data_IF_598803369390
#
_entry.id   IF_598803369390
#
_cell.length_a   1.000
_cell.length_b   1.000
_cell.length_c   1.000
_cell.angle_alpha   90.00
_cell.angle_beta   90.00
_cell.angle_gamma   90.00
#
_symmetry.space_group_name_H-M   'P 1'
#
loop_
_entity.id
_entity.type
_entity.pdbx_description
1 polymer ?
#
# COMPACT_ATOMS: atom_id res chain seq x y z
N UNK A 1 -18.45 -15.07 -17.97
CA UNK A 1 -18.88 -15.66 -16.69
C UNK A 1 -19.79 -14.64 -15.41
N UNK A 2 -20.11 -15.68 -14.42
CA UNK A 2 -20.87 -15.33 -13.53
C UNK A 2 -19.73 -14.49 -12.38
N UNK A 3 -20.45 -13.46 -12.14
CA UNK A 3 -19.57 -12.42 -11.38
C UNK A 3 -19.48 -13.18 -9.64
N UNK A 4 -18.32 -13.59 -9.43
CA UNK A 4 -18.22 -14.25 -7.93
C UNK A 4 -18.68 -12.84 -6.71
N UNK A 5 -19.52 -12.99 -5.94
CA UNK A 5 -20.11 -12.17 -5.11
C UNK A 5 -19.28 -12.84 -3.39
N UNK A 6 -19.65 -12.04 -2.54
CA UNK A 6 -18.75 -12.58 -1.19
C UNK A 6 -19.90 -13.96 -0.52
N UNK A 7 -20.64 -14.01 -0.87
CA UNK A 7 -21.85 -15.32 -0.22
C UNK A 7 -21.77 -16.33 -1.04
N UNK A 8 -20.72 -16.06 -2.43
CA UNK A 8 -20.46 -17.35 -2.97
C UNK A 8 -18.92 -18.42 -2.39
N UNK A 9 -18.16 -17.70 -1.13
CA UNK A 9 -17.04 -17.46 -0.94
C UNK A 9 -16.90 -17.95 0.24
N UNK A 10 -16.21 -19.06 0.97
CA UNK A 10 -16.61 -19.81 2.45
C UNK A 10 -15.40 -18.54 3.11
N UNK A 11 -15.60 -18.45 4.16
CA UNK A 11 -15.25 -17.50 5.34
C UNK A 11 -13.47 -18.20 5.58
N UNK A 12 -13.11 -19.40 5.16
CA UNK A 12 -11.62 -19.85 5.66
C UNK A 12 -11.22 -19.33 4.38
N UNK A 13 -11.55 -19.10 2.99
CA UNK A 13 -11.21 -18.40 2.45
C UNK A 13 -10.14 -16.98 2.68
N UNK A 14 -11.17 -16.41 3.18
CA UNK A 14 -10.63 -14.67 3.66
C UNK A 14 -9.74 -15.21 4.88
N UNK A 15 -9.78 -15.90 5.79
CA UNK A 15 -8.96 -16.33 7.10
C UNK A 15 -7.38 -16.65 6.38
N UNK A 16 -7.20 -17.76 5.82
CA UNK A 16 -6.18 -17.86 4.49
C UNK A 16 -5.70 -17.22 3.69
N UNK A 17 -6.15 -16.00 3.18
CA UNK A 17 -5.76 -15.28 2.83
C UNK A 17 -4.99 -13.96 4.31
N UNK A 18 -5.61 -13.94 5.04
CA UNK A 18 -4.92 -13.06 6.38
C UNK A 18 -3.62 -13.57 6.62
N UNK A 19 -3.75 -14.90 6.99
CA UNK A 19 -2.74 -15.87 6.97
C UNK A 19 -1.70 -15.60 6.47
N UNK A 20 -1.67 -15.56 4.93
CA UNK A 20 -1.18 -15.26 3.92
C UNK A 20 -0.72 -14.13 3.62
N UNK A 21 -1.25 -12.83 3.98
CA UNK A 21 -0.87 -11.41 4.44
C UNK A 21 0.37 -11.21 5.08
N UNK A 22 -0.23 -11.71 6.04
CA UNK A 22 0.92 -11.69 7.37
C UNK A 22 1.71 -12.37 7.60
N UNK A 23 2.17 -13.26 6.45
CA UNK A 23 3.64 -14.29 6.85
C UNK A 23 2.94 -15.41 7.13
N UNK A 24 1.84 -16.01 7.81
CA UNK A 24 1.99 -17.09 8.48
C UNK A 24 1.91 -18.15 7.61
N UNK A 25 1.74 -18.28 6.24
CA UNK A 25 1.94 -19.38 5.49
C UNK A 25 2.61 -18.99 4.03
N UNK A 26 3.66 -19.59 3.72
CA UNK A 26 4.46 -19.39 2.78
C UNK A 26 3.06 -19.46 1.36
N UNK A 27 3.94 -18.35 0.49
CA UNK A 27 2.94 -18.24 -0.95
C UNK A 27 2.17 -20.04 -1.48
N UNK A 28 3.21 -21.12 -1.73
CA UNK A 28 3.36 -22.14 -1.70
C UNK A 28 2.40 -23.00 -1.55
N UNK A 29 2.38 -22.85 0.30
CA UNK A 29 1.29 -23.36 0.74
C UNK A 29 -0.25 -22.52 1.14
N UNK A 30 -0.28 -21.45 0.44
CA UNK A 30 -1.45 -20.28 0.60
C UNK A 30 -2.20 -21.18 -1.03
N UNK A 31 -1.54 -20.85 -2.00
CA UNK A 31 -1.73 -21.48 -3.45
C UNK A 31 -2.33 -22.99 -3.59
N UNK A 32 -1.63 -23.85 -2.31
CA UNK A 32 -2.14 -25.32 -2.41
C UNK A 32 -3.29 -25.65 -1.81
N UNK A 33 -3.59 -24.64 -0.32
CA UNK A 33 -4.91 -24.69 -0.04
C UNK A 33 -6.10 -23.65 -0.20
N UNK A 34 -5.77 -23.10 -1.15
CA UNK A 34 -6.68 -21.93 -2.14
C UNK A 34 -7.53 -23.34 -2.57
N UNK A 35 -6.73 -23.89 -3.44
CA UNK A 35 -6.79 -24.80 -4.77
C UNK A 35 -8.15 -25.94 -4.28
N UNK A 36 -8.10 -26.18 -2.84
CA UNK A 36 -9.16 -26.95 -2.39
C UNK A 36 -10.57 -26.36 -2.40
N UNK A 37 -10.63 -25.25 -1.71
CA UNK A 37 -11.87 -24.48 -2.65
C UNK A 37 -11.99 -23.97 -4.65
N UNK A 38 -11.17 -24.43 -4.92
CA UNK A 38 -11.77 -24.05 -6.21
C UNK A 38 -12.93 -25.08 -7.15
N UNK A 39 -14.05 -25.16 -6.12
CA UNK A 39 -14.77 -25.95 -6.77
C UNK A 39 -16.33 -25.35 -7.01
N UNK A 40 -17.10 -26.27 -7.95
CA UNK A 40 -18.43 -25.15 -8.45
C UNK A 40 -18.15 -24.97 -9.18
N UNK A 41 -17.45 -24.70 -10.23
CA UNK A 41 -16.78 -23.39 -11.49
C UNK A 41 -15.80 -22.74 -10.53
N UNK A 42 -15.43 -22.46 -9.77
CA UNK A 42 -14.32 -21.56 -8.86
C UNK A 42 -13.31 -22.18 -9.59
N UNK A 43 -12.38 -21.12 -9.86
CA UNK A 43 -10.82 -21.23 -10.18
C UNK A 43 -9.87 -21.13 -8.80
N UNK A 44 -8.57 -21.18 -9.14
CA UNK A 44 -8.04 -20.81 -8.19
C UNK A 44 -7.76 -19.23 -8.60
N UNK A 45 -7.36 -18.87 -9.37
CA UNK A 45 -6.97 -17.64 -10.44
C UNK A 45 -8.92 -16.19 -9.86
N UNK A 46 -9.33 -16.87 -10.04
CA UNK A 46 -11.02 -16.25 -9.91
C UNK A 46 -11.01 -16.06 -8.26
N UNK A 47 -10.28 -16.90 -7.36
CA UNK A 47 -10.72 -17.20 -5.80
C UNK A 47 -9.57 -15.68 -5.49
N UNK A 48 -8.33 -15.95 -5.68
CA UNK A 48 -7.06 -15.35 -5.40
C UNK A 48 -7.39 -13.86 -5.89
N UNK A 49 -8.18 -13.26 -7.21
CA UNK A 49 -8.58 -12.23 -7.61
C UNK A 49 -9.81 -11.25 -7.22
N UNK A 50 -10.11 -11.96 -6.17
CA UNK A 50 -11.51 -11.20 -5.49
C UNK A 50 -11.10 -11.55 -4.13
N UNK A 51 -10.05 -12.29 -3.33
CA UNK A 51 -9.65 -11.69 -2.22
C UNK A 51 -8.33 -10.92 -2.22
N UNK A 52 -7.73 -10.71 -3.09
CA UNK A 52 -6.48 -9.76 -2.98
C UNK A 52 -6.60 -8.35 -3.32
N UNK A 53 -5.77 -7.30 -3.16
CA UNK A 53 -6.20 -5.97 -3.06
C UNK A 53 -6.22 -6.04 -4.42
N UNK A 54 -7.26 -4.85 -5.18
CA UNK A 54 -7.24 -4.27 -6.28
C UNK A 54 -7.26 -3.08 -6.10
N UNK A 55 -5.68 -2.63 -5.90
CA UNK A 55 -5.62 -0.87 -5.84
C UNK A 55 -6.17 -0.15 -6.92
N UNK A 56 -5.75 -0.81 -8.24
CA UNK A 56 -6.30 0.22 -9.00
C UNK A 56 -7.70 0.75 -9.66
N UNK A 57 -8.18 -0.07 -9.03
CA UNK A 57 -9.82 -0.01 -9.00
C UNK A 57 -10.26 0.44 -7.68
N UNK A 58 -9.59 0.92 -6.91
CA UNK A 58 -10.53 0.74 -5.47
C UNK A 58 -9.72 2.26 -5.66
N UNK A 59 -8.15 3.38 -5.77
CA UNK A 59 -8.59 4.55 -6.01
C UNK A 59 -9.35 5.37 -5.97
N UNK A 60 -9.14 6.35 -5.07
CA UNK A 60 -10.12 7.51 -4.62
C UNK A 60 -9.66 8.55 -5.47
N UNK A 61 -8.68 9.19 -5.20
CA UNK A 61 -7.99 9.98 -6.23
C UNK A 61 -6.82 9.60 -6.66
N UNK A 62 -7.52 10.58 -8.39
CA UNK A 62 -6.23 10.04 -9.17
C UNK A 62 -5.05 10.89 -9.17
N UNK A 63 -4.04 10.55 -9.67
CA UNK A 63 -2.23 10.71 -9.91
C UNK A 63 -2.17 12.47 -9.80
N UNK A 64 -3.14 12.66 -10.99
CA UNK A 64 -3.32 13.56 -11.92
C UNK A 64 -4.81 14.30 -11.70
N UNK A 65 -5.55 14.27 -10.26
CA UNK A 65 -6.70 15.06 -10.10
C UNK A 65 -5.99 16.47 -9.56
N UNK A 66 -6.74 17.38 -10.46
CA UNK A 66 -6.24 18.64 -11.15
C UNK A 66 -6.65 19.60 -9.82
N UNK A 67 -7.16 19.08 -8.70
CA UNK A 67 -7.82 20.13 -7.45
C UNK A 67 -6.21 19.78 -6.44
N UNK A 68 -5.15 18.71 -6.92
CA UNK A 68 -3.90 18.75 -6.33
C UNK A 68 -2.91 19.09 -6.73
N UNK A 69 -1.44 19.73 -6.10
CA UNK A 69 -0.37 19.57 -6.12
C UNK A 69 0.53 18.57 -5.67
N UNK A 70 0.30 17.74 -6.42
CA UNK A 70 0.97 16.35 -5.84
C UNK A 70 2.77 15.94 -6.59
N UNK A 71 3.47 15.88 -5.96
CA UNK A 71 4.73 15.74 -6.05
C UNK A 71 5.95 14.89 -5.24
N UNK A 72 6.62 13.90 -6.13
CA UNK A 72 7.74 12.98 -5.20
C UNK A 72 8.98 14.04 -4.79
N UNK A 73 8.68 14.09 -3.68
CA UNK A 73 10.05 14.92 -3.20
C UNK A 73 11.18 13.70 -2.20
N UNK A 74 12.24 14.49 -2.23
CA UNK A 74 13.07 13.48 -1.43
C UNK A 74 13.46 14.56 -0.28
N UNK A 75 13.94 14.06 1.21
CA UNK A 75 14.23 14.58 2.45
C UNK A 75 15.46 13.96 3.11
N UNK A 76 16.19 14.37 3.99
CA UNK A 76 17.10 13.89 4.85
C UNK A 76 16.87 13.22 6.21
N UNK A 77 17.00 11.67 6.13
CA UNK A 77 16.77 11.54 7.24
C UNK A 77 18.46 10.45 8.00
N UNK A 78 19.42 11.54 8.33
CA UNK A 78 20.35 10.93 8.61
C UNK A 78 20.56 9.79 10.08
N UNK A 79 19.83 9.81 10.59
CA UNK A 79 19.17 8.79 11.21
C UNK A 79 18.56 7.17 10.86
N UNK A 80 18.23 8.07 9.79
CA UNK A 80 17.66 6.57 9.19
C UNK A 80 17.89 5.83 8.13
N UNK A 81 17.69 6.41 6.93
CA UNK A 81 17.48 5.75 5.24
C UNK A 81 18.20 6.62 4.49
N UNK A 82 19.24 7.52 5.21
CA UNK A 82 19.91 8.69 4.76
C UNK A 82 18.84 10.03 4.02
N UNK A 83 18.16 9.32 2.60
CA UNK A 83 17.41 10.17 1.72
C UNK A 83 16.38 9.30 1.53
N UNK A 84 15.65 10.22 1.83
CA UNK A 84 13.71 9.09 1.68
C UNK A 84 13.20 9.99 0.69
N UNK A 85 12.61 9.22 -0.15
CA UNK A 85 11.39 9.74 -1.23
C UNK A 85 10.01 9.93 -0.62
N UNK A 86 9.14 10.42 -0.60
CA UNK A 86 8.26 10.32 -0.56
C UNK A 86 7.17 11.22 -1.61
N UNK A 87 6.08 10.91 -1.00
CA UNK A 87 5.10 11.73 -2.02
C UNK A 87 4.08 12.57 -1.47
N UNK A 88 4.64 14.05 -1.50
CA UNK A 88 4.16 15.20 -1.36
C UNK A 88 2.58 15.92 -1.88
N UNK A 89 1.42 16.33 -1.09
CA UNK A 89 0.28 16.38 -1.52
C UNK A 89 0.04 17.67 -1.03
N UNK A 90 -0.94 18.00 -1.74
CA UNK A 90 -1.63 19.63 -1.39
C UNK A 90 -2.33 20.32 -2.22
N UNK A 91 -3.11 20.85 -1.74
CA UNK A 91 -4.42 21.37 -2.23
C UNK A 91 -3.72 22.43 -3.09
N UNK A 92 -4.37 22.57 -4.71
CA UNK A 92 -3.76 23.26 -5.93
C UNK A 92 -3.88 24.52 -5.60
N UNK A 93 -5.01 25.37 -4.77
CA UNK A 93 -5.31 26.67 -4.99
C UNK A 93 -5.71 27.57 -3.77
N UNK A 94 -4.73 26.86 -2.43
CA UNK A 94 -4.31 26.93 -1.20
C UNK A 94 -3.57 27.96 -1.11
N UNK A 95 -3.73 28.95 -0.23
CA UNK A 95 -3.09 30.59 -0.11
C UNK A 95 -2.52 30.45 1.47
N UNK A 96 -1.43 30.18 1.69
CA UNK A 96 -0.92 30.14 3.63
C UNK A 96 -0.85 29.04 3.71
N UNK A 97 -0.02 29.24 4.96
CA UNK A 97 0.30 27.80 5.88
C UNK A 97 -1.11 26.93 5.71
N UNK A 98 -0.65 25.88 5.75
CA UNK A 98 -1.34 24.22 5.74
C UNK A 98 -1.09 23.26 6.89
N UNK A 99 -1.99 23.13 7.32
CA UNK A 99 -2.04 22.19 8.49
C UNK A 99 -1.23 21.04 8.03
N UNK A 100 -0.24 20.49 8.77
CA UNK A 100 0.28 19.22 7.86
C UNK A 100 -0.15 17.90 8.73
N UNK A 101 0.18 16.64 8.10
CA UNK A 101 -0.52 15.30 7.84
C UNK A 101 1.23 14.61 7.68
N UNK A 102 1.40 13.68 8.21
CA UNK A 102 2.25 12.40 7.70
C UNK A 102 1.37 11.02 7.78
N UNK A 103 1.59 10.65 6.26
CA UNK A 103 0.85 9.26 6.03
C UNK A 103 2.20 8.10 5.98
N UNK A 104 1.99 7.61 6.82
CA UNK A 104 2.62 5.99 6.92
C UNK A 104 2.35 5.40 6.46
N UNK A 105 2.94 4.48 5.34
CA UNK A 105 2.60 3.14 4.92
C UNK A 105 2.30 2.15 6.10
N UNK A 106 2.26 0.94 6.06
CA UNK A 106 1.88 -0.67 6.59
C UNK A 106 3.05 -1.50 6.03
N UNK A 107 3.20 -2.27 5.63
CA UNK A 107 4.66 -3.26 5.86
C UNK A 107 5.13 -3.48 4.79
N UNK A 108 4.53 -2.88 3.29
CA UNK A 108 5.08 -2.91 1.78
C UNK A 108 5.35 -1.20 1.19
N UNK A 109 6.27 -0.53 2.27
CA UNK A 109 6.26 0.94 1.27
C UNK A 109 5.31 1.62 0.74
N UNK A 110 5.41 2.70 -0.09
CA UNK A 110 4.37 3.33 -0.56
C UNK A 110 4.04 3.17 -1.59
N UNK A 111 2.93 2.01 -1.62
CA UNK A 111 2.08 1.28 -2.56
C UNK A 111 0.71 2.47 -2.80
N UNK A 112 0.52 2.34 -4.15
CA UNK A 112 -0.90 3.40 -4.88
C UNK A 112 -1.46 3.54 -3.73
N UNK A 113 -2.07 2.54 -2.85
CA UNK A 113 -3.22 3.06 -1.44
C UNK A 113 -2.97 3.62 -0.81
N UNK A 114 -0.80 3.77 -0.15
CA UNK A 114 -0.63 4.77 0.69
C UNK A 114 -1.12 6.43 0.11
N UNK A 115 -0.39 6.45 -1.46
CA UNK A 115 -0.63 7.29 -2.20
C UNK A 115 -1.83 8.08 -2.29
N UNK A 116 -2.76 6.97 -2.54
CA UNK A 116 -3.98 7.96 -2.52
C UNK A 116 -4.26 8.45 -1.53
N UNK A 117 -4.65 7.60 0.06
CA UNK A 117 -4.57 8.05 1.19
C UNK A 117 -3.83 9.68 1.54
N UNK A 118 -3.05 9.63 0.99
CA UNK A 118 -1.82 11.35 0.99
C UNK A 118 -2.77 11.93 0.26
N UNK A 119 -3.23 12.08 -1.22
CA UNK A 119 -3.77 12.52 -1.78
C UNK A 119 -5.24 12.86 -1.32
N UNK A 120 -5.56 12.08 -0.61
CA UNK A 120 -7.14 12.11 0.17
C UNK A 120 -6.91 13.37 0.97
N UNK A 121 -5.64 13.21 2.02
CA UNK A 121 -5.46 14.31 3.07
C UNK A 121 -5.33 15.76 2.70
N UNK A 122 -4.60 15.93 1.28
CA UNK A 122 -4.32 16.98 0.62
C UNK A 122 -5.73 17.53 -0.19
N UNK A 123 -6.60 16.35 -0.47
CA UNK A 123 -8.28 17.04 -0.48
C UNK A 123 -9.34 17.63 0.50
N UNK A 124 -8.95 17.12 1.81
CA UNK A 124 -9.41 17.59 2.86
C UNK A 124 -8.82 19.06 3.28
N UNK A 125 -7.73 18.87 2.96
CA UNK A 125 -7.25 20.86 2.76
C UNK A 125 -5.91 20.96 3.77
N UNK A 126 -5.30 19.65 3.93
CA UNK A 126 -4.10 19.74 4.68
C UNK A 126 -2.72 19.34 3.62
N UNK A 127 -1.61 19.83 3.99
CA UNK A 127 -0.09 19.80 3.28
C UNK A 127 -0.05 17.98 3.80
N UNK A 128 -0.39 16.77 3.11
CA UNK A 128 0.09 15.82 3.16
C UNK A 128 1.93 15.19 2.93
N UNK A 129 2.29 14.32 3.41
CA UNK A 129 3.95 13.83 3.04
C UNK A 129 3.30 12.24 3.41
N UNK A 130 3.76 11.13 2.35
CA UNK A 130 3.89 9.77 2.75
C UNK A 130 5.11 9.76 2.15
N UNK A 131 6.29 9.73 3.19
CA UNK A 131 7.46 8.71 2.83
C UNK A 131 7.20 6.97 2.50
N UNK A 132 8.15 7.01 1.58
CA UNK A 132 8.47 5.67 1.30
C UNK A 132 9.82 5.32 2.01
N UNK A 133 9.56 4.36 3.20
CA UNK A 133 10.58 3.83 3.82
C UNK A 133 11.37 2.55 3.16
N UNK A 134 10.90 2.40 2.18
CA UNK A 134 11.40 1.20 1.11
C UNK A 134 12.79 2.51 0.48
N UNK A 135 12.79 3.47 0.32
CA UNK A 135 13.81 3.88 -0.48
C UNK A 135 15.00 3.62 -0.47
N UNK A 136 15.18 3.20 0.39
CA UNK A 136 16.94 2.60 0.57
C UNK A 136 17.04 1.39 -0.14
N UNK A 137 16.04 0.91 -0.55
CA UNK A 137 16.15 -0.47 -1.28
C UNK A 137 15.55 -0.35 -2.65
N UNK A 138 15.08 0.91 -2.64
CA UNK A 138 14.49 1.31 -4.24
C UNK A 138 13.35 1.40 -4.28
N UNK A 139 12.30 1.12 -3.32
CA UNK A 139 11.13 2.11 -3.32
C UNK A 139 10.19 1.01 -3.07
N UNK A 140 8.62 0.97 -3.64
CA UNK A 140 7.81 0.00 -3.31
C UNK A 140 8.06 -0.81 -4.98
N UNK A 141 7.95 -1.82 -5.04
CA UNK A 141 8.72 -2.76 -6.12
C UNK A 141 7.67 -2.66 -7.20
N UNK A 142 6.25 -2.53 -6.71
CA UNK A 142 5.58 -2.69 -7.47
C UNK A 142 4.27 -3.66 -7.23
N UNK A 143 4.40 -4.21 -6.41
CA UNK A 143 3.89 -5.78 -5.64
C UNK A 143 3.76 -5.82 -4.16
N UNK A 144 3.08 -6.53 -3.25
CA UNK A 144 2.95 -6.61 -2.14
C UNK A 144 3.88 -7.38 -1.52
N UNK A 145 4.19 -8.52 -2.20
CA UNK A 145 5.06 -10.16 -1.68
C UNK A 145 6.25 -9.72 -1.74
N UNK A 146 7.03 -8.96 -2.64
CA UNK A 146 8.30 -8.08 -2.74
C UNK A 146 8.46 -7.38 -1.75
N UNK A 147 7.69 -5.91 -1.76
CA UNK A 147 7.60 -4.85 -0.69
C UNK A 147 7.28 -5.53 0.41
N UNK A 148 6.75 -6.71 0.82
CA UNK A 148 7.07 -6.96 2.69
C UNK A 148 8.47 -8.06 2.43
N UNK A 149 8.97 -8.38 1.71
CA UNK A 149 10.53 -9.00 1.63
C UNK A 149 11.53 -8.18 2.12
N UNK A 150 11.27 -6.71 1.05
CA UNK A 150 12.10 -5.42 1.13
C UNK A 150 12.35 -5.00 2.66
N UNK A 151 11.06 -4.83 3.23
CA UNK A 151 10.08 -4.06 4.44
C UNK A 151 11.21 -5.13 5.52
N UNK A 152 11.05 -6.48 5.36
CA UNK A 152 11.76 -7.23 6.39
C UNK A 152 13.35 -7.17 6.54
N UNK A 153 13.88 -6.69 5.58
CA UNK A 153 15.43 -6.13 5.59
C UNK A 153 15.59 -4.84 6.21
N UNK A 154 14.54 -4.13 6.83
CA UNK A 154 14.69 -2.59 6.75
C UNK A 154 14.68 -2.93 8.26
N UNK A 155 15.56 -1.77 9.45
CA UNK A 155 15.84 -1.34 10.39
C UNK A 155 14.28 -1.06 11.07
N UNK A 156 13.57 -1.32 12.16
CA UNK A 156 12.62 -0.74 12.93
C UNK A 156 12.74 0.89 13.11
N UNK A 157 13.95 0.87 13.94
CA UNK A 157 14.55 2.39 14.82
C UNK A 157 14.69 3.30 13.32
N UNK A 158 15.29 2.76 12.51
CA UNK A 158 16.03 3.87 11.60
C UNK A 158 14.38 3.87 10.31
N UNK A 159 13.62 2.97 10.55
CA UNK A 159 12.54 3.38 9.60
C UNK A 159 11.50 4.62 10.62
N UNK A 160 11.80 4.61 11.96
CA UNK A 160 10.99 5.81 12.59
C UNK A 160 11.65 6.49 12.69
N UNK A 161 13.03 6.67 12.17
CA UNK A 161 13.55 7.83 12.24
C UNK A 161 13.01 8.67 10.86
N UNK A 162 12.97 7.79 10.14
CA UNK A 162 12.77 8.49 8.55
C UNK A 162 11.31 9.10 8.62
N UNK A 163 10.12 8.40 9.76
CA UNK A 163 9.23 9.41 9.65
C UNK A 163 9.12 10.53 10.51
N UNK A 164 10.50 10.77 11.60
CA UNK A 164 11.02 11.89 12.30
C UNK A 164 11.05 13.18 12.08
N UNK A 165 12.09 12.86 10.95
CA UNK A 165 12.78 13.67 10.12
C UNK A 165 12.14 15.12 9.09
#
# INVERSE_FOLDING_TARGET
MKKIKKEDIKQEVFDLYDDYAHDRVSRRLFIDKLSTYAVGGLTVSSLLGFISPDYVKKIQIKQDDVRLKSEFITYDSPKGGGTIKGLLSRPAEKKGKLPGIVVVHENRGLNPHIEDVGRRAGLAGFISLAPDALTPLGGYPGNDDDGRELQRKRDRNKMLEDFIA
#
